data_IF_349843908549
#
_entry.id   IF_349843908549
#
_cell.length_a   1.000
_cell.length_b   1.000
_cell.length_c   1.000
_cell.angle_alpha   90.00
_cell.angle_beta   90.00
_cell.angle_gamma   90.00
#
_symmetry.space_group_name_H-M   'P 1'
#
loop_
_entity.id
_entity.type
_entity.pdbx_description
1 polymer ?
#
# COMPACT_ATOMS: atom_id res chain seq x y z
N UNK A 1 -2.05 -11.67 -9.49
CA UNK A 1 -1.38 -10.76 -8.46
C UNK A 1 -2.17 -9.31 -8.47
N UNK A 2 -3.72 -9.08 -7.46
CA UNK A 2 -4.25 -8.26 -7.88
C UNK A 2 -3.88 -7.49 -6.79
N UNK A 3 -4.06 -7.69 -5.61
CA UNK A 3 -3.81 -6.93 -4.28
C UNK A 3 -2.88 -5.46 -4.83
N UNK A 4 -1.91 -5.46 -4.80
CA UNK A 4 -0.97 -4.02 -4.79
C UNK A 4 -1.44 -3.28 -5.91
N UNK A 5 -1.89 -3.91 -7.00
CA UNK A 5 -2.13 -3.57 -8.00
C UNK A 5 -3.29 -2.47 -7.90
N UNK A 6 -4.22 -3.29 -6.80
CA UNK A 6 -5.79 -2.38 -6.34
C UNK A 6 -5.69 -1.50 -5.20
N UNK A 7 -4.28 -1.30 -4.52
CA UNK A 7 -4.37 -0.21 -3.86
C UNK A 7 -3.88 0.44 -4.75
N UNK A 8 -3.12 0.66 -5.84
CA UNK A 8 -2.91 1.53 -6.63
C UNK A 8 -4.26 2.06 -7.31
N UNK A 9 -5.27 2.04 -7.57
CA UNK A 9 -6.11 2.77 -7.97
C UNK A 9 -7.54 3.08 -6.88
N UNK A 10 -6.89 2.94 -5.41
CA UNK A 10 -7.81 3.60 -4.23
C UNK A 10 -7.54 5.37 -4.28
N UNK A 11 -8.06 5.96 -3.98
CA UNK A 11 -8.21 7.30 -3.62
C UNK A 11 -8.35 7.63 -2.45
N UNK A 12 -8.43 6.88 -1.45
CA UNK A 12 -8.32 7.07 -0.27
C UNK A 12 -8.17 6.45 0.77
N UNK A 13 -7.74 6.07 1.95
CA UNK A 13 -7.49 4.58 2.80
C UNK A 13 -8.82 4.64 3.22
N UNK A 14 -9.36 3.33 3.15
CA UNK A 14 -10.35 2.58 3.88
C UNK A 14 -10.19 2.59 5.67
N UNK A 15 -11.76 3.02 5.93
CA UNK A 15 -11.68 2.95 7.38
C UNK A 15 -10.50 4.12 8.28
N UNK A 16 -10.19 4.96 7.46
CA UNK A 16 -9.62 5.80 8.46
C UNK A 16 -9.72 7.67 9.14
N UNK A 17 -10.98 6.89 9.71
CA UNK A 17 -12.00 7.77 10.27
C UNK A 17 -11.74 7.33 11.86
N UNK A 18 -12.66 8.06 13.08
CA UNK A 18 -12.19 7.82 14.26
C UNK A 18 -12.45 7.13 14.95
N UNK A 19 -14.02 6.40 14.28
CA UNK A 19 -14.86 5.40 14.66
C UNK A 19 -14.03 3.86 13.96
N UNK A 20 -13.60 3.96 13.12
CA UNK A 20 -13.00 2.40 12.61
C UNK A 20 -11.61 2.38 13.11
N UNK A 21 -10.69 3.19 12.98
CA UNK A 21 -9.34 3.29 13.08
C UNK A 21 -8.56 4.58 14.58
N UNK A 22 -7.93 4.16 15.35
CA UNK A 22 -7.53 4.77 16.56
C UNK A 22 -6.44 5.84 16.30
N UNK A 23 -6.10 5.90 14.91
CA UNK A 23 -5.30 7.26 14.73
C UNK A 23 -5.47 7.07 13.19
N UNK A 24 -6.94 7.37 12.42
CA UNK A 24 -6.95 7.59 11.35
C UNK A 24 -6.16 8.84 10.77
N UNK A 25 -6.04 9.87 10.79
CA UNK A 25 -4.94 10.99 10.45
C UNK A 25 -3.62 10.80 10.60
N UNK A 26 -3.46 9.75 10.49
CA UNK A 26 -1.81 9.11 10.05
C UNK A 26 -1.34 8.76 8.60
N UNK A 27 -2.37 8.28 8.55
CA UNK A 27 -2.64 7.82 6.77
C UNK A 27 -2.28 8.47 6.08
N UNK A 28 -1.19 7.84 5.06
CA UNK A 28 -1.52 8.50 3.70
C UNK A 28 -1.59 7.61 2.33
N UNK A 29 -2.60 7.65 1.39
CA UNK A 29 -2.77 6.81 0.53
C UNK A 29 -1.95 7.30 -0.68
N UNK A 30 -1.04 7.85 -0.73
CA UNK A 30 -0.32 8.72 -1.77
C UNK A 30 0.64 7.82 -1.25
N UNK A 31 1.55 7.75 -0.03
CA UNK A 31 2.78 6.93 0.33
C UNK A 31 2.30 5.57 0.50
N UNK A 32 0.91 4.95 0.57
CA UNK A 32 0.82 3.70 0.27
C UNK A 32 0.86 2.78 -0.69
N UNK A 33 0.57 3.97 -2.21
CA UNK A 33 0.71 3.68 -3.21
C UNK A 33 2.03 3.89 -3.92
N UNK A 34 3.03 4.65 -3.12
CA UNK A 34 4.01 4.91 -3.54
C UNK A 34 4.84 3.55 -3.51
N UNK A 35 5.21 3.18 -2.02
CA UNK A 35 5.36 1.79 -1.61
C UNK A 35 4.73 0.50 -2.45
N UNK A 36 3.71 0.41 -2.60
CA UNK A 36 3.08 -0.46 -3.47
C UNK A 36 4.14 -1.01 -4.84
N UNK A 37 3.74 0.86 -5.64
CA UNK A 37 4.63 0.63 -6.72
C UNK A 37 5.84 0.26 -6.44
N UNK A 38 6.81 0.87 -5.50
CA UNK A 38 7.75 0.31 -5.09
C UNK A 38 8.37 -1.50 -5.36
N UNK A 39 6.98 -1.79 -4.75
CA UNK A 39 6.82 -3.33 -4.27
C UNK A 39 6.98 -4.10 -5.64
N UNK A 40 6.04 -3.46 -6.99
CA UNK A 40 5.59 -4.03 -7.92
C UNK A 40 7.11 -4.06 -9.09
N UNK A 41 7.35 -2.71 -8.73
CA UNK A 41 8.69 -2.12 -9.90
C UNK A 41 9.92 -3.63 -9.15
N UNK A 42 10.25 -3.90 -8.33
CA UNK A 42 10.90 -5.20 -7.83
C UNK A 42 10.27 -6.61 -7.64
N UNK A 43 9.09 -6.98 -8.46
CA UNK A 43 8.55 -8.12 -8.73
C UNK A 43 9.21 -9.48 -8.83
N UNK A 44 10.36 -9.35 -9.54
CA UNK A 44 11.31 -10.40 -9.88
C UNK A 44 12.03 -10.82 -8.66
N UNK A 45 12.17 -10.04 -7.77
CA UNK A 45 13.74 -10.31 -6.83
C UNK A 45 12.48 -10.54 -5.91
N UNK A 46 11.39 -11.02 -5.86
CA UNK A 46 10.36 -11.14 -4.27
C UNK A 46 10.79 -12.21 -3.36
N UNK A 47 11.48 -13.24 -4.48
CA UNK A 47 11.56 -14.95 -3.83
C UNK A 47 12.96 -15.06 -3.55
N UNK A 48 13.89 -13.86 -3.71
CA UNK A 48 15.57 -13.57 -3.81
C UNK A 48 15.58 -13.34 -2.22
N UNK A 49 15.62 -13.77 -1.59
CA UNK A 49 16.23 -12.88 0.04
C UNK A 49 17.29 -13.41 0.30
N UNK A 50 18.66 -13.60 -0.16
CA UNK A 50 19.81 -13.45 -0.30
C UNK A 50 20.52 -13.30 -1.35
N UNK A 51 21.70 -12.25 -1.55
CA UNK A 51 22.42 -12.27 -2.76
C UNK A 51 23.30 -13.37 -3.21
#
# INVERSE_FOLDING_TARGET
>A
MATLRDILKLNTSPAANEVQCGWGANHSIKAAQEAAHTMLNHRDHWKQVVA
#
